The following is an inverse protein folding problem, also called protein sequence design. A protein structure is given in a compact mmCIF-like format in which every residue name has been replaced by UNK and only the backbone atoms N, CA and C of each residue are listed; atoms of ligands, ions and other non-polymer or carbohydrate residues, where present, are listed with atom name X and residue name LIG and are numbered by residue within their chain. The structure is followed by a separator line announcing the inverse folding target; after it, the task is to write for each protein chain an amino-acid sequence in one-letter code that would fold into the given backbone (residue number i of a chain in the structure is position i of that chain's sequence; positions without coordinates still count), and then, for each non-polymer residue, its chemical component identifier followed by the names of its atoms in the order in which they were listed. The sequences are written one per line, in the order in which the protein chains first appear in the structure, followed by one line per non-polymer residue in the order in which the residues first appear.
data_IF_752847991041
#
_entry.id   IF_752847991041
#
_cell.length_a   1.000
_cell.length_b   1.000
_cell.length_c   1.000
_cell.angle_alpha   90.00
_cell.angle_beta   90.00
_cell.angle_gamma   90.00
#
_symmetry.space_group_name_H-M   'P 1'
#
loop_
_entity.id
_entity.type
_entity.pdbx_description
1 polymer ?
#
# COMPACT_ATOMS: atom_id res chain seq x y z
N UNK A 1 14.93 -0.59 -12.13
CA UNK A 1 15.57 -1.13 -10.93
C UNK A 1 16.10 0.14 -10.52
N UNK A 2 15.57 0.28 -8.93
CA UNK A 2 15.95 1.15 -8.00
C UNK A 2 17.85 0.28 -7.46
N UNK A 3 18.76 0.66 -8.03
CA UNK A 3 19.98 -0.35 -7.58
C UNK A 3 20.10 0.94 -7.27
N UNK A 4 21.11 1.33 -6.47
CA UNK A 4 21.91 2.30 -5.42
C UNK A 4 21.60 3.48 -5.77
N UNK A 5 21.08 3.72 -4.35
CA UNK A 5 21.28 4.45 -3.75
C UNK A 5 20.05 4.89 -2.18
N UNK A 6 20.61 4.56 -0.52
CA UNK A 6 19.16 5.08 0.03
C UNK A 6 18.55 6.27 -0.18
N UNK A 7 17.04 5.72 -0.98
CA UNK A 7 16.43 6.63 -0.84
C UNK A 7 16.04 7.47 0.29
N UNK A 8 15.91 8.93 0.31
CA UNK A 8 15.41 9.69 1.23
C UNK A 8 13.92 10.03 1.07
N UNK A 9 13.45 10.15 2.40
CA UNK A 9 11.81 10.84 2.29
C UNK A 9 11.70 11.86 2.08
N UNK A 10 11.18 12.36 1.40
CA UNK A 10 10.97 13.87 0.61
C UNK A 10 10.03 15.01 1.96
N UNK A 11 9.32 14.00 2.68
CA UNK A 11 8.69 14.96 3.80
C UNK A 11 9.54 15.08 4.48
N UNK A 12 10.24 13.94 5.37
CA UNK A 12 11.24 13.95 6.50
C UNK A 12 12.72 13.85 6.60
N UNK A 13 12.92 13.84 5.29
CA UNK A 13 14.76 13.48 5.18
C UNK A 13 15.31 12.71 5.37
N UNK A 14 14.67 11.51 5.66
CA UNK A 14 14.66 10.31 6.64
C UNK A 14 16.01 9.31 5.47
N UNK A 15 16.79 8.41 5.55
CA UNK A 15 17.24 7.70 5.05
C UNK A 15 16.43 6.18 4.94
N UNK A 16 15.39 5.70 4.39
CA UNK A 16 15.50 4.47 3.79
C UNK A 16 15.66 3.66 3.40
N UNK A 17 16.60 2.74 4.49
CA UNK A 17 17.79 1.72 3.77
C UNK A 17 16.72 0.26 4.36
N UNK A 18 15.56 0.39 4.73
CA UNK A 18 15.24 -1.10 4.89
C UNK A 18 14.30 -1.25 3.58
N UNK A 19 14.36 -2.41 3.14
CA UNK A 19 13.37 -3.13 2.27
C UNK A 19 11.93 -2.97 1.89
N UNK A 20 11.33 -2.45 3.15
CA UNK A 20 9.96 -2.11 3.14
C UNK A 20 9.80 -0.72 3.09
N UNK A 21 10.76 0.14 3.45
CA UNK A 21 10.94 1.49 3.63
C UNK A 21 9.79 2.27 2.56
N UNK A 22 10.51 1.41 1.21
CA UNK A 22 9.13 2.08 0.00
C UNK A 22 8.56 1.06 -0.33
N UNK A 23 7.14 0.74 -0.37
CA UNK A 23 6.44 0.11 -1.70
C UNK A 23 5.46 1.37 -2.18
N UNK A 24 5.63 0.86 -3.55
CA UNK A 24 5.35 0.93 -4.91
C UNK A 24 3.68 0.50 -4.90
N UNK A 25 2.65 1.07 -4.86
CA UNK A 25 1.25 0.61 -5.02
C UNK A 25 0.83 1.33 -6.17
N UNK A 26 -0.33 0.30 -7.17
CA UNK A 26 -0.63 0.60 -8.17
C UNK A 26 -2.35 1.66 -7.42
N UNK A 27 -2.59 2.72 -7.93
CA UNK A 27 -3.90 2.99 -7.15
C UNK A 27 -4.68 2.65 -8.03
N UNK A 28 -4.49 2.89 -9.48
CA UNK A 28 -6.20 2.18 -10.30
C UNK A 28 -5.44 1.11 -10.83
N UNK A 29 -5.34 -0.36 -10.03
CA UNK A 29 -5.23 -1.26 -10.84
C UNK A 29 -6.64 -2.03 -11.31
N UNK A 30 -6.43 -3.13 -12.44
CA UNK A 30 -7.59 -3.59 -13.41
C UNK A 30 -8.57 -4.76 -12.34
N UNK A 31 -9.69 -4.74 -12.91
CA UNK A 31 -11.09 -5.34 -11.88
C UNK A 31 -10.50 -6.80 -11.93
N UNK A 32 -9.49 -7.48 -13.01
CA UNK A 32 -9.37 -8.97 -12.59
C UNK A 32 -7.66 -9.08 -11.56
N UNK A 33 -7.00 -8.12 -11.27
CA UNK A 33 -6.42 -8.15 -10.28
C UNK A 33 -6.78 -7.89 -8.74
N UNK A 34 -7.66 -6.75 -8.55
CA UNK A 34 -8.37 -6.87 -7.73
C UNK A 34 -9.47 -8.11 -7.38
N UNK A 35 -10.08 -8.74 -8.18
CA UNK A 35 -11.00 -10.08 -7.85
C UNK A 35 -9.56 -11.39 -7.79
N UNK A 36 -8.43 -11.21 -8.40
CA UNK A 36 -7.37 -12.33 -8.24
C UNK A 36 -7.65 -12.03 -6.79
N UNK A 37 -6.68 -11.05 -5.86
CA UNK A 37 -5.79 -10.67 -4.84
C UNK A 37 -7.35 -10.96 -4.07
N UNK A 38 -8.44 -11.19 -4.29
CA UNK A 38 -9.94 -11.39 -3.13
C UNK A 38 -9.74 -12.42 -3.08
N UNK A 39 -9.76 -13.19 -4.28
CA UNK A 39 -10.01 -14.88 -4.42
C UNK A 39 -9.08 -15.77 -3.43
N UNK A 40 -10.16 -16.73 -2.97
CA UNK A 40 -9.67 -17.60 -2.23
C UNK A 40 -9.33 -16.96 -0.23
N UNK A 41 -9.81 -15.86 -0.40
CA UNK A 41 -10.18 -15.49 1.22
C UNK A 41 -11.35 -15.93 1.80
N UNK A 42 -11.17 -16.06 3.08
CA UNK A 42 -12.02 -16.15 3.72
C UNK A 42 -13.30 -14.80 4.19
N UNK A 43 -14.10 -14.79 4.27
CA UNK A 43 -14.93 -13.54 4.23
C UNK A 43 -14.38 -12.95 5.22
N UNK A 44 -14.29 -13.17 6.34
CA UNK A 44 -13.85 -12.31 7.67
C UNK A 44 -12.53 -11.37 7.32
N UNK A 45 -11.44 -11.77 6.39
CA UNK A 45 -10.58 -11.34 5.57
C UNK A 45 -10.78 -10.48 4.86
N UNK A 46 -11.45 -10.31 4.23
CA UNK A 46 -11.74 -9.76 2.93
C UNK A 46 -12.65 -8.32 3.93
N UNK A 47 -13.52 -8.12 4.81
CA UNK A 47 -13.88 -7.33 5.30
C UNK A 47 -13.17 -6.54 6.56
N UNK A 48 -11.77 -6.74 7.24
CA UNK A 48 -10.80 -6.52 7.36
C UNK A 48 -9.98 -5.58 6.72
N UNK A 49 -9.89 -6.36 5.62
CA UNK A 49 -9.01 -5.59 4.70
C UNK A 49 -9.65 -4.15 4.09
N UNK A 50 -11.05 -4.26 3.62
CA UNK A 50 -11.92 -3.27 3.54
C UNK A 50 -11.82 -2.40 4.80
N UNK A 51 -12.25 -2.50 5.96
CA UNK A 51 -12.28 -1.66 6.82
C UNK A 51 -10.76 -1.07 6.92
N UNK A 52 -9.65 -1.52 6.51
CA UNK A 52 -8.54 -1.23 6.98
C UNK A 52 -7.93 -0.05 5.66
N UNK A 53 -8.57 -0.48 4.43
CA UNK A 53 -8.36 0.35 3.38
C UNK A 53 -9.38 1.89 3.29
N UNK A 54 -10.40 1.70 4.27
CA UNK A 54 -10.99 2.67 4.22
C UNK A 54 -10.62 3.75 5.28
N UNK A 55 -10.63 3.47 6.26
CA UNK A 55 -9.51 4.09 7.65
C UNK A 55 -8.27 4.74 7.20
N UNK A 56 -7.37 3.95 6.24
CA UNK A 56 -6.22 4.56 5.75
C UNK A 56 -6.81 5.90 3.97
N UNK A 57 -8.16 5.74 3.76
CA UNK A 57 -8.54 7.11 2.56
C UNK A 57 -8.79 7.74 3.81
N UNK A 58 -9.57 7.58 5.05
CA UNK A 58 -10.21 8.55 5.64
C UNK A 58 -9.22 9.25 5.97
N UNK A 59 -8.22 8.57 6.41
CA UNK A 59 -6.67 9.79 7.15
C UNK A 59 -6.58 10.75 6.19
N UNK A 60 -6.27 9.82 4.73
CA UNK A 60 -5.76 11.24 3.46
C UNK A 60 -6.51 12.15 3.72
N UNK A 61 -7.85 11.55 3.95
CA UNK A 61 -8.57 12.71 3.53
C UNK A 61 -8.61 14.13 4.54
N UNK A 62 -8.29 13.65 5.83
CA UNK A 62 -8.00 14.47 7.24
C UNK A 62 -6.70 15.17 6.94
N UNK A 63 -5.59 14.76 6.14
CA UNK A 63 -4.40 15.38 6.18
C UNK A 63 -4.33 16.32 5.34
#
# INVERSE_FOLDING_TARGET
EFSRSPAICPACNSTLSGKLDIVRTELSPSEEYKAMVLAGLRPEIVLDISSRALAFWTYQYFL
#
